data_IF_481101282554
#
_entry.id   IF_481101282554
#
_cell.length_a   1.000
_cell.length_b   1.000
_cell.length_c   1.000
_cell.angle_alpha   90.00
_cell.angle_beta   90.00
_cell.angle_gamma   90.00
#
_symmetry.space_group_name_H-M   'P 1'
#
loop_
_entity.id
_entity.type
_entity.pdbx_description
1 polymer ?
#
# COMPACT_ATOMS: atom_id res chain seq x y z
N UNK A 1 48.39 -7.34 -111.98
CA UNK A 1 49.45 -6.23 -112.42
C UNK A 1 48.32 -5.16 -113.08
N UNK A 2 48.81 -3.90 -112.55
CA UNK A 2 48.62 -2.67 -113.26
C UNK A 2 48.66 -1.85 -112.18
N UNK A 3 50.14 -0.89 -112.00
CA UNK A 3 50.53 -0.05 -111.15
C UNK A 3 50.07 1.14 -111.69
N UNK A 4 50.28 1.91 -110.96
CA UNK A 4 50.80 3.39 -110.73
C UNK A 4 50.38 4.45 -109.04
N UNK A 5 51.90 4.18 -108.53
CA UNK A 5 52.62 5.66 -108.48
C UNK A 5 51.50 6.81 -108.36
N UNK A 6 51.56 7.58 -108.00
CA UNK A 6 52.79 8.36 -106.70
C UNK A 6 52.52 9.39 -105.80
N UNK A 7 53.36 9.63 -104.53
CA UNK A 7 53.69 10.37 -102.94
C UNK A 7 53.13 11.94 -103.43
N UNK A 8 52.68 12.50 -102.48
CA UNK A 8 53.20 14.31 -101.97
C UNK A 8 52.48 14.08 -100.53
N UNK A 9 53.83 14.37 -100.06
CA UNK A 9 53.61 14.79 -98.48
C UNK A 9 52.84 16.28 -98.01
N UNK A 10 52.60 16.33 -96.51
CA UNK A 10 51.63 17.23 -96.44
C UNK A 10 51.67 17.10 -95.35
N UNK A 11 52.47 18.03 -94.18
CA UNK A 11 52.96 17.97 -92.87
C UNK A 11 51.50 18.25 -91.68
N UNK A 12 51.39 17.59 -90.29
CA UNK A 12 51.37 18.12 -89.18
C UNK A 12 50.91 17.32 -88.29
N UNK A 13 51.71 16.95 -87.09
CA UNK A 13 51.24 16.33 -86.64
C UNK A 13 50.11 16.61 -85.78
N UNK A 14 48.86 15.47 -85.52
CA UNK A 14 47.85 15.54 -84.10
C UNK A 14 48.35 14.63 -83.47
N UNK A 15 49.14 15.11 -82.30
CA UNK A 15 49.34 14.50 -80.91
C UNK A 15 47.22 14.08 -80.37
N UNK A 16 47.07 12.59 -80.35
CA UNK A 16 45.86 12.43 -79.74
C UNK A 16 46.67 12.13 -78.64
N UNK A 17 45.90 13.41 -77.18
CA UNK A 17 46.08 13.35 -75.78
C UNK A 17 45.04 11.73 -75.48
N UNK A 18 45.30 11.54 -73.87
CA UNK A 18 44.73 10.10 -74.01
C UNK A 18 43.83 10.71 -72.76
N UNK A 19 42.20 9.89 -73.45
CA UNK A 19 41.00 10.76 -73.20
C UNK A 19 41.30 10.06 -71.32
N UNK A 20 40.66 11.53 -70.55
CA UNK A 20 39.92 11.93 -69.13
C UNK A 20 39.53 10.30 -68.40
N UNK A 21 40.37 9.30 -67.82
CA UNK A 21 39.54 8.03 -67.04
C UNK A 21 38.51 8.95 -66.21
N UNK A 22 37.05 9.50 -66.23
CA UNK A 22 35.90 9.88 -65.58
C UNK A 22 36.00 8.89 -64.11
N UNK A 23 36.43 9.43 -63.15
CA UNK A 23 36.23 9.08 -61.72
C UNK A 23 34.76 9.42 -61.83
N UNK A 24 33.95 8.47 -60.82
CA UNK A 24 32.60 9.10 -61.05
C UNK A 24 32.61 10.27 -59.81
N UNK A 25 32.06 11.07 -59.24
CA UNK A 25 31.78 12.30 -58.49
C UNK A 25 31.72 10.95 -56.90
N UNK A 26 32.50 11.46 -55.96
CA UNK A 26 32.15 10.85 -54.77
C UNK A 26 30.43 11.59 -54.58
N UNK A 27 29.10 11.24 -54.03
CA UNK A 27 28.27 11.70 -53.56
C UNK A 27 28.61 11.83 -52.25
N UNK A 28 28.81 13.65 -52.01
CA UNK A 28 29.40 13.99 -50.27
C UNK A 28 27.97 12.97 -49.88
N UNK A 29 28.44 12.51 -48.43
CA UNK A 29 27.80 11.52 -47.60
C UNK A 29 26.52 12.47 -46.65
N UNK A 30 25.91 13.53 -47.53
CA UNK A 30 25.11 14.46 -46.78
C UNK A 30 23.71 13.67 -46.43
N UNK A 31 23.62 12.77 -46.54
CA UNK A 31 22.48 11.83 -46.30
C UNK A 31 23.21 11.41 -44.85
N UNK A 32 24.41 10.74 -45.14
CA UNK A 32 24.58 10.09 -43.67
C UNK A 32 24.36 11.22 -42.18
N UNK A 33 24.82 12.74 -42.55
CA UNK A 33 25.17 13.42 -41.87
C UNK A 33 23.27 14.05 -41.35
N UNK A 34 22.35 14.12 -42.33
CA UNK A 34 21.32 14.02 -41.88
C UNK A 34 20.55 13.14 -41.15
N UNK A 35 20.68 11.61 -41.78
CA UNK A 35 20.44 11.06 -40.94
C UNK A 35 21.24 10.57 -39.04
N UNK A 36 22.62 10.66 -39.05
CA UNK A 36 23.10 11.28 -38.04
C UNK A 36 22.57 12.81 -37.10
N UNK A 37 22.23 13.35 -37.80
CA UNK A 37 21.32 14.73 -36.98
C UNK A 37 20.00 14.37 -36.62
N UNK A 38 19.81 13.39 -37.56
CA UNK A 38 17.92 13.28 -37.26
C UNK A 38 17.57 11.75 -35.91
N UNK A 39 18.96 11.27 -36.03
CA UNK A 39 18.77 9.99 -34.61
C UNK A 39 19.65 11.02 -33.42
N UNK A 40 20.55 11.85 -33.82
CA UNK A 40 20.53 13.10 -32.42
C UNK A 40 19.23 13.79 -31.52
N UNK A 41 19.03 14.19 -32.82
CA UNK A 41 17.86 15.34 -32.15
C UNK A 41 16.34 13.91 -32.01
N UNK A 42 16.53 12.99 -32.14
CA UNK A 42 15.31 12.02 -31.51
C UNK A 42 15.95 11.57 -30.35
N UNK A 43 17.37 11.11 -30.03
CA UNK A 43 17.57 10.66 -29.00
C UNK A 43 17.71 12.10 -27.52
N UNK A 44 18.14 13.29 -28.15
CA UNK A 44 17.61 14.38 -27.48
C UNK A 44 16.43 14.76 -26.85
N UNK A 45 15.51 14.38 -27.97
CA UNK A 45 14.18 14.61 -27.42
C UNK A 45 13.30 13.39 -26.50
N UNK A 46 13.92 12.15 -26.53
CA UNK A 46 13.62 11.20 -25.75
C UNK A 46 14.36 10.91 -24.16
N UNK A 47 15.61 11.91 -23.99
CA UNK A 47 16.15 12.28 -23.04
C UNK A 47 15.62 13.37 -22.41
N UNK A 48 14.63 14.28 -23.14
CA UNK A 48 14.00 15.62 -22.30
C UNK A 48 12.66 15.17 -22.36
N UNK A 49 12.18 13.93 -23.14
CA UNK A 49 10.75 13.36 -22.53
C UNK A 49 10.58 12.25 -22.55
N UNK A 50 11.22 11.46 -21.32
CA UNK A 50 10.50 10.44 -21.40
C UNK A 50 8.98 9.86 -21.44
N UNK A 51 9.00 8.62 -22.38
CA UNK A 51 7.19 8.28 -22.44
C UNK A 51 7.04 7.77 -20.71
N UNK A 52 5.82 8.61 -20.64
CA UNK A 52 5.41 8.32 -18.80
C UNK A 52 4.22 7.15 -18.80
N UNK A 53 4.48 6.17 -20.08
CA UNK A 53 3.37 5.34 -20.12
C UNK A 53 3.89 3.45 -20.70
N UNK A 54 3.88 2.92 -19.44
CA UNK A 54 4.75 1.00 -19.57
C UNK A 54 3.45 0.67 -20.92
N UNK A 55 2.96 1.29 -21.45
CA UNK A 55 2.66 0.08 -22.49
C UNK A 55 3.61 0.15 -24.08
N UNK A 56 4.59 1.09 -24.05
CA UNK A 56 5.36 1.03 -25.30
C UNK A 56 6.05 0.03 -25.08
N UNK A 57 6.84 -0.81 -24.37
CA UNK A 57 7.82 -1.76 -24.47
C UNK A 57 7.28 -2.97 -25.01
N UNK A 58 6.43 -3.05 -25.64
CA UNK A 58 5.92 -3.66 -26.59
C UNK A 58 6.49 -4.04 -27.73
N UNK A 59 6.92 -2.69 -28.22
CA UNK A 59 7.70 -3.30 -29.67
C UNK A 59 9.15 -3.10 -30.36
N UNK A 60 9.84 -3.21 -29.09
CA UNK A 60 10.99 -3.62 -28.79
C UNK A 60 11.80 -4.22 -27.59
N UNK A 61 12.06 -5.44 -28.35
CA UNK A 61 13.07 -6.90 -26.99
C UNK A 61 12.95 -6.29 -25.70
N UNK A 62 12.15 -7.42 -24.70
CA UNK A 62 12.11 -7.02 -23.47
C UNK A 62 13.09 -6.91 -22.66
N UNK A 63 14.35 -7.32 -23.51
CA UNK A 63 16.29 -7.02 -22.98
C UNK A 63 16.73 -5.71 -22.76
N UNK A 64 16.55 -4.88 -23.71
CA UNK A 64 16.43 -3.29 -23.12
C UNK A 64 16.02 -2.41 -22.57
N UNK A 65 14.54 -3.19 -22.55
CA UNK A 65 14.17 -2.09 -21.32
C UNK A 65 14.71 -2.26 -19.44
N UNK A 66 15.53 -3.48 -19.68
CA UNK A 66 16.10 -3.37 -18.16
C UNK A 66 17.36 -2.74 -18.19
N UNK A 67 18.13 -2.65 -19.55
CA UNK A 67 19.11 -1.83 -19.31
C UNK A 67 19.00 0.00 -19.05
N UNK A 68 18.03 0.40 -19.89
CA UNK A 68 17.51 1.55 -20.01
C UNK A 68 16.79 2.40 -18.55
N UNK A 69 16.07 1.33 -17.34
CA UNK A 69 15.99 1.31 -16.02
C UNK A 69 17.35 1.63 -15.25
N UNK A 70 18.62 0.89 -15.50
CA UNK A 70 19.78 0.99 -14.99
C UNK A 70 20.67 1.86 -15.29
N UNK A 71 20.17 2.66 -16.90
CA UNK A 71 21.06 4.27 -17.05
C UNK A 71 20.07 5.40 -16.94
N UNK A 72 18.97 5.68 -16.31
CA UNK A 72 18.13 6.13 -15.53
C UNK A 72 18.75 6.67 -14.19
N UNK A 73 18.82 7.93 -13.78
CA UNK A 73 19.71 7.83 -12.15
C UNK A 73 17.89 8.04 -11.54
N UNK A 74 18.37 7.37 -10.06
CA UNK A 74 17.08 7.31 -9.55
C UNK A 74 16.37 8.47 -9.20
N UNK A 75 15.08 8.32 -9.45
CA UNK A 75 14.66 9.31 -8.98
C UNK A 75 14.70 10.16 -8.00
N UNK A 76 14.78 11.10 -7.73
CA UNK A 76 15.02 12.04 -6.57
C UNK A 76 13.99 11.60 -5.06
N UNK A 77 14.88 11.22 -4.56
CA UNK A 77 14.23 10.83 -3.01
C UNK A 77 13.46 11.97 -2.52
N UNK A 78 11.89 11.63 -2.57
CA UNK A 78 11.03 12.72 -2.03
C UNK A 78 11.37 12.92 -0.56
N UNK A 79 11.66 13.74 -0.57
CA UNK A 79 11.86 15.23 0.12
C UNK A 79 10.07 14.66 1.49
N UNK A 80 10.11 14.45 2.52
CA UNK A 80 9.01 14.19 3.39
C UNK A 80 8.56 15.18 4.61
N UNK A 81 7.21 15.57 4.22
CA UNK A 81 7.11 16.72 5.01
C UNK A 81 7.42 16.59 6.61
N UNK A 82 7.57 17.49 7.65
CA UNK A 82 7.98 17.55 8.99
C UNK A 82 6.56 16.67 9.63
N UNK A 83 5.52 15.99 9.32
CA UNK A 83 4.48 15.71 9.80
C UNK A 83 4.33 13.86 9.11
N UNK A 84 5.05 13.89 8.48
CA UNK A 84 5.77 12.59 7.74
C UNK A 84 6.56 12.03 8.49
N UNK A 85 7.96 12.86 8.17
CA UNK A 85 9.18 12.45 9.11
C UNK A 85 8.79 12.04 10.90
N UNK A 86 8.01 12.86 11.45
CA UNK A 86 7.30 12.87 12.56
C UNK A 86 6.73 11.20 12.72
N UNK A 87 6.14 10.96 12.02
CA UNK A 87 5.28 9.70 11.93
C UNK A 87 6.21 8.57 12.01
N UNK A 88 6.97 8.53 10.28
CA UNK A 88 8.05 7.57 10.14
C UNK A 88 8.98 7.42 11.61
N UNK A 89 9.75 8.14 12.13
CA UNK A 89 10.52 7.79 13.53
C UNK A 89 9.48 7.35 13.93
N UNK A 90 8.29 8.10 14.56
CA UNK A 90 7.86 7.39 15.86
C UNK A 90 7.47 6.09 16.10
N UNK A 91 6.57 5.81 14.52
CA UNK A 91 6.75 3.80 14.17
C UNK A 91 7.75 3.17 13.80
N UNK A 92 9.00 3.57 13.54
CA UNK A 92 10.43 3.25 13.97
C UNK A 92 10.92 3.17 15.06
N UNK A 93 10.66 3.72 16.30
CA UNK A 93 11.30 3.81 17.45
C UNK A 93 10.04 2.80 17.77
N UNK A 94 8.58 3.00 17.57
CA UNK A 94 7.86 1.69 18.55
C UNK A 94 8.13 0.50 18.00
N UNK A 95 8.35 0.37 17.02
CA UNK A 95 8.65 -1.19 16.33
C UNK A 95 10.23 -1.49 16.78
N UNK A 96 11.27 -1.07 17.27
CA UNK A 96 12.33 -1.00 17.50
C UNK A 96 12.61 -1.22 19.47
N UNK A 97 11.47 -0.53 19.95
CA UNK A 97 11.52 -0.70 21.21
C UNK A 97 11.49 -2.55 21.64
N UNK A 98 12.27 -2.70 22.78
CA UNK A 98 11.88 -4.47 23.35
C UNK A 98 10.19 -4.51 24.10
N UNK A 99 10.11 -5.85 23.79
CA UNK A 99 8.77 -6.38 24.21
C UNK A 99 8.76 -5.85 25.71
N UNK A 100 7.43 -5.35 26.30
CA UNK A 100 7.40 -5.00 27.81
C UNK A 100 6.88 -6.56 28.06
N UNK A 101 8.20 -6.91 29.13
CA UNK A 101 8.13 -8.36 30.06
C UNK A 101 7.51 -8.41 31.08
N UNK A 102 6.09 -8.52 30.82
CA UNK A 102 4.72 -9.01 31.69
C UNK A 102 4.66 -10.14 32.31
N UNK A 103 5.15 -10.44 33.69
CA UNK A 103 5.16 -11.68 34.61
C UNK A 103 3.47 -12.42 34.36
N UNK A 104 2.81 -11.71 33.64
CA UNK A 104 1.42 -12.24 34.02
C UNK A 104 0.48 -11.75 32.66
N UNK A 105 1.41 -12.20 31.41
CA UNK A 105 0.80 -11.80 30.08
C UNK A 105 -1.00 -11.79 29.64
N UNK A 106 -1.52 -10.67 29.24
CA UNK A 106 -3.10 -10.82 28.99
C UNK A 106 -3.32 -10.70 27.72
N UNK A 107 -4.78 -10.95 26.87
CA UNK A 107 -4.76 -10.91 25.77
C UNK A 107 -6.29 -9.98 26.29
N UNK A 108 -6.27 -8.58 25.35
CA UNK A 108 -7.43 -8.01 25.79
C UNK A 108 -8.61 -8.03 24.77
N UNK A 109 -9.49 -8.45 25.48
CA UNK A 109 -10.81 -8.64 24.27
C UNK A 109 -11.64 -7.51 24.67
N UNK A 110 -12.05 -6.73 23.23
CA UNK A 110 -11.90 -5.56 23.22
C UNK A 110 -13.23 -5.54 22.22
N UNK A 111 -14.94 -5.21 22.72
CA UNK A 111 -16.11 -5.24 22.14
C UNK A 111 -16.71 -4.41 21.51
N UNK A 112 -17.04 -3.87 20.49
CA UNK A 112 -17.22 -2.70 19.86
C UNK A 112 -18.55 -3.04 19.36
N UNK A 113 -19.94 -2.76 20.51
CA UNK A 113 -21.51 -3.11 20.33
C UNK A 113 -21.99 -2.03 19.97
N UNK A 114 -23.29 -2.44 19.44
CA UNK A 114 -24.51 -1.23 19.45
C UNK A 114 -25.16 -1.27 21.18
N UNK A 115 -25.19 -2.23 21.75
CA UNK A 115 -25.84 -1.86 22.74
C UNK A 115 -25.47 -3.72 23.40
N UNK A 116 -26.30 -4.34 24.45
CA UNK A 116 -26.38 -5.63 24.99
C UNK A 116 -25.55 -6.30 24.07
N UNK A 117 -24.56 -7.40 24.62
CA UNK A 117 -23.70 -8.40 24.06
C UNK A 117 -24.44 -9.61 24.15
N UNK A 118 -25.23 -9.95 22.88
CA UNK A 118 -26.18 -11.48 22.55
C UNK A 118 -25.47 -12.41 23.09
N UNK A 119 -24.20 -12.81 22.92
CA UNK A 119 -23.54 -13.98 23.53
C UNK A 119 -22.40 -13.82 24.47
N UNK A 120 -23.27 -12.59 25.52
CA UNK A 120 -22.33 -12.69 27.26
C UNK A 120 -22.27 -14.08 27.85
N UNK A 121 -23.41 -14.53 27.96
CA UNK A 121 -23.18 -16.33 28.38
C UNK A 121 -22.19 -17.31 28.15
N UNK A 122 -22.01 -17.43 26.48
CA UNK A 122 -21.49 -17.90 25.70
C UNK A 122 -19.54 -17.34 26.37
N UNK A 123 -19.08 -16.28 25.59
CA UNK A 123 -18.28 -15.65 26.50
C UNK A 123 -18.04 -16.31 27.69
N UNK A 124 -18.68 -16.05 28.98
CA UNK A 124 -18.48 -16.31 30.24
C UNK A 124 -17.86 -17.85 30.53
N UNK A 125 -18.47 -18.24 29.85
CA UNK A 125 -18.03 -20.00 29.87
C UNK A 125 -16.92 -20.19 29.24
N UNK A 126 -16.72 -19.49 28.16
CA UNK A 126 -14.97 -19.23 27.52
C UNK A 126 -14.28 -18.30 28.35
N UNK A 127 -14.20 -17.66 28.83
CA UNK A 127 -13.36 -16.88 30.10
C UNK A 127 -13.19 -17.55 31.28
N UNK A 128 -13.98 -18.70 31.76
CA UNK A 128 -13.98 -19.38 33.16
C UNK A 128 -12.66 -20.29 33.08
N UNK A 129 -12.08 -19.69 34.24
CA UNK A 129 -11.00 -20.48 34.86
C UNK A 129 -9.48 -20.00 34.33
N UNK A 130 -9.92 -18.59 33.38
CA UNK A 130 -8.64 -17.87 32.81
C UNK A 130 -8.31 -16.53 33.39
N UNK A 131 -9.17 -15.86 34.66
CA UNK A 131 -9.11 -14.92 34.82
C UNK A 131 -7.88 -13.59 34.73
N UNK A 132 -6.78 -14.23 34.92
CA UNK A 132 -5.12 -13.73 35.23
C UNK A 132 -4.96 -13.47 33.53
N UNK A 133 -5.14 -14.51 32.91
CA UNK A 133 -4.76 -14.58 31.02
C UNK A 133 -5.54 -13.26 30.38
N UNK A 134 -6.84 -12.64 30.88
CA UNK A 134 -7.18 -11.84 29.26
C UNK A 134 -7.91 -10.29 30.65
N UNK A 135 -7.83 -9.76 29.72
CA UNK A 135 -9.18 -8.13 30.23
C UNK A 135 -9.77 -8.24 28.95
N UNK A 136 -11.07 -7.48 29.78
CA UNK A 136 -12.39 -7.50 28.76
C UNK A 136 -12.60 -5.28 28.59
N UNK A 137 -13.12 -5.08 27.52
CA UNK A 137 -13.29 -3.79 27.26
C UNK A 137 -14.47 -3.38 26.28
N UNK A 138 -15.44 -2.97 27.04
CA UNK A 138 -16.55 -2.75 25.88
C UNK A 138 -16.87 -1.39 25.60
N UNK A 139 -17.11 -1.40 24.22
CA UNK A 139 -17.42 0.01 23.76
C UNK A 139 -19.03 -0.23 23.50
N UNK A 140 -20.10 0.49 23.84
CA UNK A 140 -21.46 0.32 23.49
C UNK A 140 -21.85 1.47 23.15
N UNK A 141 -22.28 1.62 21.44
CA UNK A 141 -22.12 2.66 20.56
C UNK A 141 -24.00 3.59 20.92
N UNK A 142 -25.23 3.06 21.40
CA UNK A 142 -26.23 3.49 21.48
C UNK A 142 -26.76 3.13 22.63
N UNK A 143 -26.58 2.31 23.85
CA UNK A 143 -27.53 1.78 24.57
C UNK A 143 -26.25 1.41 25.57
N UNK A 144 -26.46 1.90 27.03
CA UNK A 144 -25.27 1.19 28.12
C UNK A 144 -26.20 -0.17 28.36
N UNK A 145 -25.03 -1.38 28.17
CA UNK A 145 -25.75 -2.50 28.29
C UNK A 145 -25.98 -2.81 29.98
N UNK A 146 -26.65 -3.71 30.05
CA UNK A 146 -27.00 -3.92 31.24
C UNK A 146 -26.17 -5.53 31.64
N UNK A 147 -25.04 -5.46 31.79
CA UNK A 147 -24.37 -7.00 31.80
C UNK A 147 -24.48 -8.03 33.19
N UNK A 148 -24.64 -8.99 32.70
CA UNK A 148 -25.27 -9.92 33.73
C UNK A 148 -24.13 -11.12 33.95
N UNK A 149 -22.75 -11.28 33.26
CA UNK A 149 -21.69 -11.82 33.32
C UNK A 149 -20.53 -11.42 34.25
N UNK A 150 -20.05 -11.45 35.41
CA UNK A 150 -19.28 -11.47 36.20
C UNK A 150 -17.97 -10.45 35.46
N UNK A 151 -17.14 -11.23 34.09
CA UNK A 151 -16.35 -10.65 33.14
C UNK A 151 -16.26 -9.69 32.62
N UNK A 152 -18.04 -9.21 32.80
CA UNK A 152 -18.44 -7.82 31.87
C UNK A 152 -18.75 -6.80 32.29
N UNK A 153 -19.14 -7.12 33.80
CA UNK A 153 -19.71 -6.06 34.80
C UNK A 153 -18.52 -4.61 34.98
N UNK A 154 -18.80 -3.31 35.12
CA UNK A 154 -17.60 -2.44 34.98
C UNK A 154 -16.43 -2.96 33.80
N UNK A 155 -16.99 -2.80 32.67
CA UNK A 155 -15.89 -3.27 31.74
C UNK A 155 -16.38 -2.28 30.45
N UNK A 156 -17.20 -1.40 30.86
CA UNK A 156 -17.78 -0.37 29.55
C UNK A 156 -16.79 0.95 29.82
N UNK A 157 -16.35 1.19 28.55
CA UNK A 157 -15.66 2.35 28.44
C UNK A 157 -16.31 3.50 28.36
N UNK A 158 -16.05 4.66 28.59
CA UNK A 158 -16.37 5.93 27.66
C UNK A 158 -16.68 5.88 26.22
N UNK A 159 -17.99 5.78 25.72
CA UNK A 159 -18.25 5.35 24.63
C UNK A 159 -18.84 6.60 23.39
N UNK A 160 -19.13 6.62 22.56
CA UNK A 160 -19.27 7.88 21.60
C UNK A 160 -20.53 7.13 20.97
N UNK A 161 -21.11 7.87 19.77
CA UNK A 161 -22.27 7.44 18.91
C UNK A 161 -20.93 6.79 17.81
N UNK A 162 -21.64 5.32 17.60
CA UNK A 162 -20.70 5.19 16.34
C UNK A 162 -22.21 5.38 14.96
N UNK A 163 -21.67 5.56 13.89
CA UNK A 163 -22.19 5.45 12.44
C UNK A 163 -21.54 4.57 12.09
N UNK A 164 -22.16 3.61 11.19
CA UNK A 164 -21.46 2.35 10.33
C UNK A 164 -21.08 3.29 8.67
N UNK A 165 -20.15 2.93 8.64
CA UNK A 165 -19.55 2.64 7.55
C UNK A 165 -18.45 4.56 7.76
N UNK A 166 -18.43 5.00 8.93
CA UNK A 166 -18.17 6.61 8.92
C UNK A 166 -16.60 6.23 10.09
N UNK A 167 -16.18 7.61 9.82
CA UNK A 167 -14.71 7.53 10.94
C UNK A 167 -14.78 7.38 12.07
N UNK A 168 -16.21 7.66 12.64
CA UNK A 168 -16.55 6.95 13.86
C UNK A 168 -16.27 6.01 14.40
N UNK A 169 -16.05 4.58 13.74
CA UNK A 169 -16.05 3.53 13.97
C UNK A 169 -14.44 3.47 14.28
N UNK A 170 -13.61 3.94 13.16
CA UNK A 170 -11.94 4.02 14.00
C UNK A 170 -12.01 4.48 15.11
N UNK A 171 -12.87 5.72 15.38
CA UNK A 171 -12.54 6.76 16.86
C UNK A 171 -12.73 5.66 18.04
N UNK A 172 -13.69 4.92 17.92
CA UNK A 172 -14.39 4.08 18.73
C UNK A 172 -13.40 2.31 19.15
N UNK A 173 -12.52 2.49 17.92
CA UNK A 173 -11.68 1.47 18.27
C UNK A 173 -10.14 2.20 18.60
N UNK A 174 -10.40 3.03 18.15
CA UNK A 174 -8.64 3.52 19.07
C UNK A 174 -8.74 3.97 20.38
N UNK A 175 -10.22 4.42 20.97
CA UNK A 175 -10.61 4.57 22.27
C UNK A 175 -10.47 3.36 23.00
N UNK A 176 -11.57 2.02 22.15
CA UNK A 176 -11.09 0.58 22.99
C UNK A 176 -9.29 0.37 23.36
N UNK A 177 -8.36 0.67 22.08
CA UNK A 177 -6.89 0.39 21.98
C UNK A 177 -6.35 1.16 23.23
N UNK A 178 -6.87 2.28 23.46
CA UNK A 178 -6.23 3.27 24.25
C UNK A 178 -6.59 3.06 25.18
N UNK A 179 -7.73 2.26 25.61
CA UNK A 179 -7.81 1.88 27.49
C UNK A 179 -7.27 0.65 27.64
N UNK A 180 -7.80 -0.11 26.94
CA UNK A 180 -6.78 -1.76 26.76
C UNK A 180 -5.41 -1.13 27.07
N UNK A 181 -4.04 -0.33 26.64
CA UNK A 181 -2.96 0.40 26.26
C UNK A 181 -2.51 0.14 27.96
N UNK A 182 -3.57 1.13 28.63
CA UNK A 182 -3.20 1.26 29.79
C UNK A 182 -2.78 0.55 30.68
N UNK A 183 -3.33 -1.22 30.42
CA UNK A 183 -2.88 -1.83 31.55
C UNK A 183 -1.66 -2.47 30.55
N UNK A 184 -0.40 -2.96 31.22
CA UNK A 184 1.12 -3.05 30.71
C UNK A 184 1.01 -4.36 30.69
N UNK A 185 -0.26 -5.55 31.11
CA UNK A 185 0.31 -6.56 30.62
C UNK A 185 -0.65 -7.01 29.97
N UNK A 186 -1.66 -6.33 28.98
CA UNK A 186 -2.10 -6.26 27.59
C UNK A 186 -1.24 -6.39 26.77
N UNK A 187 -0.33 -7.84 26.35
CA UNK A 187 0.25 -8.30 24.85
C UNK A 187 -0.17 -7.97 23.59
N UNK A 188 -1.58 -8.56 23.73
CA UNK A 188 -2.10 -8.82 22.26
C UNK A 188 -3.45 -8.25 22.64
N UNK A 189 -4.35 -7.53 21.37
CA UNK A 189 -5.58 -7.32 21.33
C UNK A 189 -6.42 -7.78 20.50
N UNK A 190 -7.65 -8.18 20.38
CA UNK A 190 -8.49 -8.64 19.72
C UNK A 190 -9.82 -7.82 19.74
N UNK A 191 -10.38 -7.44 18.82
CA UNK A 191 -11.48 -6.94 18.11
C UNK A 191 -12.80 -7.41 18.12
N UNK A 192 -13.81 -7.72 18.11
CA UNK A 192 -15.05 -8.28 18.17
C UNK A 192 -16.17 -7.30 18.00
N UNK A 193 -17.14 -7.80 17.64
CA UNK A 193 -18.55 -7.19 17.78
C UNK A 193 -19.30 -7.97 18.49
N UNK A 194 -20.52 -7.31 19.00
CA UNK A 194 -21.53 -7.96 19.73
C UNK A 194 -22.12 -9.32 19.17
N UNK A 195 -22.18 -9.43 18.05
CA UNK A 195 -22.00 -11.22 17.21
C UNK A 195 -20.98 -12.09 16.94
N UNK A 196 -19.94 -11.76 17.24
CA UNK A 196 -18.66 -12.67 17.78
C UNK A 196 -18.83 -14.03 18.66
N UNK A 197 -18.50 -14.81 18.78
CA UNK A 197 -18.27 -15.80 18.80
C UNK A 197 -16.97 -17.20 18.88
N UNK A 198 -16.56 -17.33 19.76
CA UNK A 198 -15.65 -17.95 19.99
C UNK A 198 -15.64 -19.29 19.30
N UNK A 199 -14.61 -20.01 18.03
CA UNK A 199 -15.03 -21.31 17.49
C UNK A 199 -13.77 -22.04 18.01
N UNK A 200 -12.83 -21.67 18.79
CA UNK A 200 -11.78 -22.49 19.67
C UNK A 200 -11.68 -22.47 21.27
N UNK A 201 -11.04 -23.43 22.50
CA UNK A 201 -10.94 -22.71 23.45
C UNK A 201 -10.05 -22.28 23.41
N UNK A 202 -10.47 -21.71 25.11
CA UNK A 202 -9.68 -20.24 25.23
C UNK A 202 -8.23 -20.29 25.36
N UNK A 203 -7.72 -21.92 25.85
CA UNK A 203 -6.21 -22.01 26.08
C UNK A 203 -5.39 -21.85 24.45
N UNK A 204 -6.39 -22.41 23.59
CA UNK A 204 -5.68 -22.31 22.20
C UNK A 204 -5.76 -20.92 21.53
N UNK A 205 -6.80 -20.33 21.73
CA UNK A 205 -6.56 -19.04 21.83
C UNK A 205 -5.67 -18.38 21.99
N UNK A 206 -5.29 -18.22 23.11
CA UNK A 206 -4.48 -18.15 24.06
C UNK A 206 -2.65 -17.95 23.99
N UNK A 207 -2.91 -19.60 23.69
CA UNK A 207 -1.53 -19.67 23.48
C UNK A 207 -1.25 -19.53 22.03
N UNK A 208 -2.33 -19.35 20.70
CA UNK A 208 -2.01 -19.45 19.42
C UNK A 208 -1.16 -17.86 19.36
N UNK A 209 -2.20 -16.65 20.33
CA UNK A 209 -1.68 -15.16 20.37
C UNK A 209 -0.79 -14.87 20.57
N UNK A 210 -0.40 -15.74 21.93
CA UNK A 210 0.71 -15.09 22.65
C UNK A 210 2.14 -16.05 22.30
N UNK A 211 2.21 -16.53 21.42
CA UNK A 211 3.64 -17.22 20.71
C UNK A 211 3.67 -16.88 19.55
N UNK A 212 2.77 -15.81 19.20
CA UNK A 212 2.30 -14.81 17.76
C UNK A 212 3.65 -13.85 17.80
N UNK A 213 4.61 -13.48 17.27
CA UNK A 213 4.88 -11.86 17.19
C UNK A 213 4.07 -11.35 16.14
N UNK A 214 3.53 -11.49 15.48
CA UNK A 214 2.93 -11.14 14.44
C UNK A 214 1.26 -10.68 15.02
N UNK A 215 1.18 -9.47 14.23
CA UNK A 215 -0.15 -9.21 14.35
C UNK A 215 -1.15 -10.25 13.28
N UNK A 216 -2.50 -10.02 13.41
CA UNK A 216 -3.32 -10.94 12.12
C UNK A 216 -4.44 -9.43 12.00
N UNK A 217 -4.59 -9.30 10.31
CA UNK A 217 -5.56 -8.07 9.66
C UNK A 217 -5.46 -8.90 8.39
N UNK A 218 -6.76 -8.42 7.71
CA UNK A 218 -7.04 -8.65 6.43
C UNK A 218 -6.69 -7.45 5.79
N UNK A 219 -5.84 -8.03 3.94
CA UNK A 219 -5.34 -7.18 3.74
C UNK A 219 -5.45 -7.51 2.59
N UNK A 220 -6.11 -6.71 1.18
CA UNK A 220 -6.46 -7.25 -0.33
C UNK A 220 -6.63 -5.94 -1.09
N UNK A 221 -6.26 -6.17 -2.05
CA UNK A 221 -6.75 -5.32 -3.25
C UNK A 221 -7.86 -5.63 -3.56
N UNK A 222 -8.70 -4.80 -3.33
CA UNK A 222 -10.32 -4.54 -4.33
C UNK A 222 -10.58 -3.68 -5.55
N UNK A 223 -10.71 -3.88 -6.76
CA UNK A 223 -10.84 -2.83 -7.52
C UNK A 223 -12.19 -2.17 -8.08
N UNK A 224 -12.90 -2.74 -7.24
CA UNK A 224 -14.70 -2.19 -7.16
C UNK A 224 -14.68 -1.09 -6.71
N UNK A 225 -15.31 -0.23 -6.97
CA UNK A 225 -16.32 1.02 -6.65
C UNK A 225 -16.18 1.09 -4.97
N UNK A 226 -16.05 -0.44 -3.93
CA UNK A 226 -16.39 -0.32 -2.63
C UNK A 226 -14.61 -0.68 -1.96
N UNK A 227 -13.46 -1.08 -3.05
CA UNK A 227 -12.74 -1.32 -2.83
C UNK A 227 -11.58 0.27 -2.95
N UNK A 228 -10.62 0.20 -4.42
CA UNK A 228 -9.99 0.88 -4.74
C UNK A 228 -10.57 2.03 -5.54
N UNK A 229 -11.93 2.02 -5.68
CA UNK A 229 -12.57 3.07 -6.28
C UNK A 229 -12.90 3.89 -5.25
N UNK A 230 -12.25 4.04 -3.79
CA UNK A 230 -12.42 5.05 -3.17
C UNK A 230 -11.49 5.70 -2.92
N UNK A 231 -10.07 5.29 -3.14
CA UNK A 231 -9.22 6.26 -3.38
C UNK A 231 -9.33 7.53 -4.22
N UNK A 232 -8.72 8.33 -3.58
CA UNK A 232 -7.99 10.16 -4.12
C UNK A 232 -7.32 10.73 -4.14
N UNK A 233 -7.41 11.19 -5.03
CA UNK A 233 -5.27 11.67 -5.69
C UNK A 233 -5.71 13.09 -4.48
N UNK A 234 -6.13 13.09 -3.48
CA UNK A 234 -5.68 13.94 -2.37
C UNK A 234 -5.37 13.30 -1.46
N UNK A 235 -5.32 11.86 -1.70
CA UNK A 235 -4.57 11.51 -0.26
C UNK A 235 -3.07 11.06 -0.51
N UNK A 236 -2.80 11.44 -1.84
CA UNK A 236 -1.54 11.70 -2.07
C UNK A 236 -0.96 12.90 -1.52
N UNK A 237 0.38 13.13 -1.21
CA UNK A 237 1.38 12.10 -1.43
C UNK A 237 1.39 11.26 0.17
N UNK A 238 0.61 11.33 0.78
CA UNK A 238 1.19 10.12 1.95
C UNK A 238 0.65 8.90 2.09
N UNK A 239 -0.41 8.34 1.00
CA UNK A 239 -0.87 7.40 0.98
C UNK A 239 -0.44 7.20 -0.59
N UNK A 240 0.07 6.44 -1.25
CA UNK A 240 0.06 5.66 -2.55
C UNK A 240 -1.21 4.58 -2.72
N UNK A 241 -1.63 4.95 -3.94
CA UNK A 241 -2.77 4.07 -4.72
C UNK A 241 -2.22 2.42 -3.81
N UNK A 242 -0.88 2.02 -4.33
CA UNK A 242 -0.64 1.15 -3.96
C UNK A 242 -0.12 0.33 -2.40
N UNK A 243 -0.52 1.83 -1.96
CA UNK A 243 -0.15 0.91 -0.25
C UNK A 243 -1.75 0.82 -0.03
N UNK A 244 -3.06 1.85 -0.29
CA UNK A 244 -4.05 1.73 -0.35
C UNK A 244 -4.99 0.25 -0.51
N UNK A 245 -4.86 -0.28 0.88
CA UNK A 245 -5.58 -1.84 0.93
C UNK A 245 -6.71 -2.04 1.58
N UNK A 246 -7.85 -2.35 1.18
CA UNK A 246 -9.34 -3.15 1.43
C UNK A 246 -9.07 -3.82 2.62
N UNK A 247 -9.82 -4.47 3.63
CA UNK A 247 -9.42 -5.41 4.91
C UNK A 247 -10.72 -5.82 5.20
N UNK A 248 -10.72 -6.56 6.58
CA UNK A 248 -12.00 -6.63 7.44
C UNK A 248 -11.88 -5.85 8.65
N UNK A 249 -12.57 -5.92 9.42
CA UNK A 249 -12.82 -4.64 10.64
C UNK A 249 -11.88 -5.79 12.13
N UNK A 250 -12.43 -6.60 11.88
CA UNK A 250 -11.87 -7.55 13.27
C UNK A 250 -10.15 -7.25 12.48
N UNK A 251 -9.41 -7.59 13.79
CA UNK A 251 -8.29 -7.53 14.14
C UNK A 251 -7.85 -8.28 14.87
N UNK A 252 -6.53 -8.94 15.00
CA UNK A 252 -5.85 -8.94 16.52
C UNK A 252 -4.48 -8.64 16.22
N UNK A 253 -4.08 -7.93 16.98
CA UNK A 253 -2.69 -7.51 17.16
C UNK A 253 -1.42 -7.23 18.22
N UNK A 254 -0.73 -7.33 18.22
CA UNK A 254 0.34 -7.01 18.94
C UNK A 254 0.44 -5.44 19.65
N UNK A 255 1.10 -5.33 21.11
CA UNK A 255 0.92 -4.11 21.60
C UNK A 255 1.86 -2.94 21.06
N UNK A 256 2.97 -3.18 20.23
CA UNK A 256 3.41 -2.46 19.76
C UNK A 256 2.55 -2.20 18.09
N UNK A 257 1.60 -2.96 17.68
CA UNK A 257 0.95 -2.19 16.31
C UNK A 257 -0.53 -1.50 16.91
N UNK A 258 -0.45 -1.98 18.17
CA UNK A 258 -1.72 -1.06 19.01
C UNK A 258 -1.47 0.39 19.62
N UNK A 259 0.00 0.31 19.45
CA UNK A 259 0.60 1.60 19.97
C UNK A 259 0.53 2.83 19.14
N UNK A 260 1.54 2.09 17.53
CA UNK A 260 0.79 3.01 16.38
C UNK A 260 -0.33 3.31 15.88
N UNK A 261 -1.49 2.25 16.29
CA UNK A 261 -2.87 2.66 15.83
C UNK A 261 -2.92 3.83 16.52
N UNK A 262 -2.99 4.13 18.17
CA UNK A 262 -3.47 4.86 18.78
C UNK A 262 -2.61 6.21 18.73
N UNK A 263 -1.21 6.16 18.62
CA UNK A 263 -0.28 7.89 18.41
C UNK A 263 -0.24 8.35 16.90
N UNK A 264 -1.06 7.38 15.76
CA UNK A 264 -0.79 8.03 14.63
C UNK A 264 -2.11 9.19 14.56
N UNK A 265 -1.50 10.66 13.90
CA UNK A 265 -2.18 11.30 13.94
C UNK A 265 -2.55 11.73 12.11
N UNK A 266 -1.18 11.44 11.42
CA UNK A 266 -1.37 11.88 10.43
C UNK A 266 -2.08 10.94 8.92
N UNK A 267 -2.31 9.66 9.62
CA UNK A 267 -3.10 8.59 8.32
C UNK A 267 -4.32 8.85 8.81
N UNK A 268 -4.26 8.83 9.79
CA UNK A 268 -6.08 8.94 10.59
C UNK A 268 -6.44 10.36 10.15
N UNK A 269 -5.89 11.61 10.22
CA UNK A 269 -6.01 12.87 9.96
C UNK A 269 -7.13 12.57 8.12
N UNK A 270 -5.88 12.35 7.29
CA UNK A 270 -5.85 12.09 5.63
C UNK A 270 -7.44 11.24 5.92
N UNK A 271 -7.46 9.81 6.00
CA UNK A 271 -8.82 8.78 6.31
C UNK A 271 -9.98 9.84 6.87
N UNK A 272 -9.84 10.74 8.02
CA UNK A 272 -10.99 11.30 8.45
C UNK A 272 -11.45 11.82 7.66
N UNK A 273 -10.71 12.73 6.62
CA UNK A 273 -11.07 13.78 5.76
C UNK A 273 -11.23 13.24 3.94
N UNK A 274 -10.73 12.09 3.65
CA UNK A 274 -11.07 11.82 2.68
C UNK A 274 -12.02 10.71 2.33
N UNK A 275 -12.47 10.18 3.72
CA UNK A 275 -13.11 8.53 3.54
C UNK A 275 -14.54 8.80 3.99
N UNK A 276 -15.05 9.08 2.95
CA UNK A 276 -16.42 9.89 2.99
C UNK A 276 -17.38 8.79 2.23
N UNK A 277 -18.60 8.07 2.95
CA UNK A 277 -19.74 7.55 2.23
C UNK A 277 -20.04 8.07 0.98
N UNK A 278 -19.90 7.52 0.06
CA UNK A 278 -20.53 7.87 -1.41
C UNK A 278 -22.50 7.03 -1.49
N UNK A 279 -23.15 8.13 -0.81
CA UNK A 279 -24.24 8.60 -0.67
C UNK A 279 -25.53 7.57 -2.03
N UNK A 280 -24.12 6.93 -2.98
CA UNK A 280 -25.22 6.65 -4.46
C UNK A 280 -26.09 5.75 -4.13
N UNK A 281 -25.75 4.43 -3.50
CA UNK A 281 -27.06 3.76 -2.87
C UNK A 281 -26.81 3.21 -1.98
N UNK A 282 -27.92 3.19 -0.50
CA UNK A 282 -27.72 2.44 0.15
C UNK A 282 -27.95 0.90 0.49
N UNK A 283 -28.29 0.28 -0.06
CA UNK A 283 -27.71 -1.10 -0.51
C UNK A 283 -26.10 -1.25 -1.07
N UNK A 284 -25.84 -1.03 -1.65
CA UNK A 284 -24.57 -1.11 -2.24
C UNK A 284 -23.13 -0.12 -1.18
N UNK A 285 -23.17 0.31 -0.62
CA UNK A 285 -22.13 0.96 0.46
C UNK A 285 -21.90 0.40 1.79
N UNK A 286 -21.18 -0.81 1.28
CA UNK A 286 -20.43 -1.83 2.47
C UNK A 286 -19.05 -2.03 1.79
N UNK A 287 -18.46 -0.78 2.20
CA UNK A 287 -16.90 -0.86 2.43
C UNK A 287 -16.41 0.35 3.69
N UNK A 288 -15.15 -0.09 4.74
CA UNK A 288 -15.52 0.94 5.89
C UNK A 288 -14.11 1.19 5.75
N UNK A 289 -14.30 2.67 6.46
CA UNK A 289 -12.87 3.19 6.70
C UNK A 289 -12.11 2.53 7.55
N UNK A 290 -12.56 1.55 8.49
CA UNK A 290 -11.41 1.13 9.13
C UNK A 290 -10.56 0.07 8.86
N UNK A 291 -11.23 -0.43 7.57
CA UNK A 291 -11.19 -1.60 6.77
C UNK A 291 -9.68 -1.25 6.00
N UNK A 292 -9.48 0.22 6.20
CA UNK A 292 -8.50 0.56 5.35
C UNK A 292 -7.25 1.31 5.78
N UNK A 293 -7.36 1.91 7.46
CA UNK A 293 -6.89 2.57 7.87
C UNK A 293 -5.68 1.89 8.62
N UNK A 294 -6.22 0.69 9.02
CA UNK A 294 -5.64 -0.62 9.97
C UNK A 294 -4.40 -1.19 8.98
N UNK A 295 -5.30 -1.25 7.58
CA UNK A 295 -4.05 -1.80 6.16
C UNK A 295 -3.18 -1.05 5.78
N UNK A 296 -3.56 0.27 5.50
CA UNK A 296 -2.39 1.22 4.85
C UNK A 296 -1.28 1.64 6.07
N UNK A 297 -1.65 1.71 7.55
CA UNK A 297 -0.35 1.76 8.39
C UNK A 297 0.12 0.45 8.17
N UNK A 298 -0.15 -0.20 7.72
CA UNK A 298 0.81 -1.90 7.60
C UNK A 298 1.76 -1.91 6.72
N UNK A 299 2.76 -1.44 6.48
CA UNK A 299 4.07 -1.21 5.50
C UNK A 299 5.02 -2.66 6.04
N UNK A 300 4.18 -2.56 7.93
CA UNK A 300 4.68 -4.07 8.08
C UNK A 300 3.89 -5.45 8.00
N UNK A 301 4.64 -6.31 7.94
CA UNK A 301 4.15 -7.97 7.87
C UNK A 301 3.41 -7.87 8.68
N UNK A 302 1.93 -8.48 8.28
CA UNK A 302 0.81 -8.96 8.87
C UNK A 302 -0.24 -9.54 8.30
N UNK A 303 -0.88 -10.75 8.88
CA UNK A 303 -1.11 -11.74 8.21
C UNK A 303 -2.37 -12.29 8.51
N UNK A 304 -3.17 -12.75 7.94
CA UNK A 304 -4.91 -13.02 7.99
C UNK A 304 -5.35 -13.98 9.36
N UNK A 305 -6.09 -13.73 10.20
CA UNK A 305 -7.23 -14.37 10.79
C UNK A 305 -8.39 -14.06 10.56
N UNK A 306 -9.55 -15.53 10.25
CA UNK A 306 -10.64 -14.97 10.22
C UNK A 306 -11.45 -15.26 11.52
N UNK A 307 -12.47 -14.25 11.62
CA UNK A 307 -13.56 -14.42 13.31
C UNK A 307 -14.65 -14.10 12.16
N UNK A 308 -15.51 -15.51 12.34
CA UNK A 308 -16.96 -15.68 11.32
C UNK A 308 -17.78 -14.87 12.29
N UNK A 309 -18.55 -13.79 11.73
CA UNK A 309 -20.07 -13.36 12.13
C UNK A 309 -20.87 -14.30 11.44
#
# INVERSE_FOLDING_TARGET
MKTDKAWRLGMGDMQVLPGPRHRPPLKRPIWIIVMVSLVSVFLVCAYIYPPQSRTSCYVFSSRSCNVISDWLPPAPAREYTDDELASRILVREILSMPPVQSKNAKIAFMFLSTGSLHFEKLWDKFFHGHEERFSVYVHASKEKPVHVSRYFINRDIRSEQVIWGKITMIDAERRLLANALKDPDNQHFVLLSDSCVPLRSFDYVYNYLMYSNISFVDSFVDPGPHGNGRYTEHMLPEIEMKDFRKGAQWFTMTRQHALIVVADSLYYSIFRDYCKVFLFNPYLAYTHCSFVYVCSLSRCNMFVLYFWS
#
